data_IF_319496271370
#
_entry.id   IF_319496271370
#
_cell.length_a   1.000
_cell.length_b   1.000
_cell.length_c   1.000
_cell.angle_alpha   90.00
_cell.angle_beta   90.00
_cell.angle_gamma   90.00
#
_symmetry.space_group_name_H-M   'P 1'
#
loop_
_entity.id
_entity.type
_entity.pdbx_description
1 polymer ?
#
# COMPACT_ATOMS: atom_id res chain seq x y z
N UNK A 1 -1.59 -17.11 8.14
CA UNK A 1 -0.44 -15.94 8.54
C UNK A 1 0.44 -15.84 7.91
N UNK A 2 1.33 -14.59 7.66
CA UNK A 2 1.88 -14.14 6.93
C UNK A 2 3.31 -14.81 7.35
N UNK A 3 4.55 -14.96 6.42
CA UNK A 3 5.41 -15.40 6.76
C UNK A 3 6.85 -14.64 6.56
N UNK A 4 6.48 -13.76 6.78
CA UNK A 4 7.74 -12.64 6.50
C UNK A 4 9.46 -13.18 6.45
N UNK A 5 10.15 -14.07 7.24
CA UNK A 5 10.86 -15.02 6.71
C UNK A 5 10.98 -15.48 5.62
N UNK A 6 9.66 -15.52 4.72
CA UNK A 6 10.19 -16.21 3.65
C UNK A 6 9.84 -15.59 2.35
N UNK A 7 9.86 -13.72 2.80
CA UNK A 7 10.25 -12.79 1.82
C UNK A 7 11.16 -12.75 1.41
N UNK A 8 11.72 -12.40 -0.10
CA UNK A 8 12.98 -11.91 -0.35
C UNK A 8 12.92 -10.59 -0.01
N UNK A 9 13.36 -10.48 0.24
CA UNK A 9 13.96 -8.78 1.27
C UNK A 9 14.79 -8.03 0.53
N UNK A 10 13.96 -7.05 -0.53
CA UNK A 10 14.90 -5.90 -1.55
C UNK A 10 14.64 -4.77 -0.87
N UNK A 11 15.92 -4.32 -1.29
CA UNK A 11 16.66 -2.61 -1.17
C UNK A 11 15.26 -1.81 -1.20
N UNK A 12 14.63 -0.76 -0.27
CA UNK A 12 14.14 -0.01 -0.26
C UNK A 12 13.89 0.89 -1.19
N UNK A 13 13.05 1.77 -1.96
CA UNK A 13 13.29 2.78 -3.27
C UNK A 13 13.85 3.89 -2.36
N UNK A 14 13.82 4.52 -1.26
CA UNK A 14 14.52 5.73 -0.52
C UNK A 14 15.87 5.35 -0.47
N UNK A 15 16.75 4.08 -0.29
CA UNK A 15 18.52 3.67 -0.37
C UNK A 15 18.67 3.66 -1.40
N UNK A 16 17.96 2.91 -2.83
CA UNK A 16 18.42 2.63 -3.88
C UNK A 16 19.43 3.51 -5.19
N UNK A 17 19.47 4.89 -4.11
CA UNK A 17 20.14 5.96 -4.67
C UNK A 17 21.24 6.09 -3.71
N UNK A 18 21.63 5.78 -2.91
CA UNK A 18 22.45 5.87 -1.73
C UNK A 18 23.72 4.66 -1.95
N UNK A 19 24.87 5.27 -1.71
CA UNK A 19 25.97 3.84 -1.54
C UNK A 19 26.49 3.78 0.04
N UNK A 20 26.61 2.42 0.10
CA UNK A 20 26.84 1.89 1.25
C UNK A 20 27.42 2.65 2.86
N UNK A 21 28.48 3.32 2.03
CA UNK A 21 29.24 4.06 2.86
C UNK A 21 28.50 5.33 3.79
N UNK A 22 27.46 5.82 2.59
CA UNK A 22 26.27 6.77 3.18
C UNK A 22 24.99 6.23 3.76
N UNK A 23 24.87 5.17 3.73
CA UNK A 23 23.96 4.42 4.39
C UNK A 23 24.25 4.09 6.11
N UNK A 24 25.89 4.01 6.03
CA UNK A 24 26.12 3.56 7.17
C UNK A 24 26.67 4.56 7.72
N UNK A 25 26.86 5.59 7.68
CA UNK A 25 26.79 7.04 7.82
C UNK A 25 26.09 7.76 8.47
N UNK A 26 24.80 7.55 8.04
CA UNK A 26 23.38 7.37 8.27
C UNK A 26 22.99 7.02 9.77
N UNK A 27 23.33 6.02 9.38
CA UNK A 27 23.08 4.88 10.55
C UNK A 27 23.70 5.12 12.36
N UNK A 28 25.01 4.84 11.86
CA UNK A 28 25.80 5.77 13.11
C UNK A 28 25.90 7.54 13.41
N UNK A 29 25.56 8.06 12.77
CA UNK A 29 25.36 9.73 13.00
C UNK A 29 24.00 10.22 12.96
N UNK A 30 22.87 9.95 12.59
CA UNK A 30 21.86 10.19 12.62
C UNK A 30 21.53 11.33 11.63
N UNK A 31 22.50 11.39 10.81
CA UNK A 31 22.84 13.10 9.86
C UNK A 31 21.07 12.64 8.60
N UNK A 32 19.91 12.60 9.06
CA UNK A 32 19.07 12.41 7.99
C UNK A 32 19.09 13.64 7.16
N UNK A 33 20.30 14.71 7.56
CA UNK A 33 19.87 15.81 7.02
C UNK A 33 20.43 16.06 5.33
N UNK A 34 20.92 14.79 5.10
CA UNK A 34 21.53 14.74 3.07
C UNK A 34 20.48 13.86 2.58
N UNK A 35 19.65 12.79 3.53
CA UNK A 35 18.63 12.14 3.07
C UNK A 35 17.50 13.10 2.72
N UNK A 36 17.57 13.15 1.41
CA UNK A 36 16.46 14.04 0.56
C UNK A 36 15.38 12.76 0.67
N UNK A 37 14.66 12.16 1.82
CA UNK A 37 13.92 11.58 2.44
C UNK A 37 12.80 12.86 1.37
N UNK A 38 12.18 12.20 0.50
CA UNK A 38 10.47 13.22 -0.71
C UNK A 38 10.26 13.33 0.20
N UNK A 39 10.02 14.87 -0.01
CA UNK A 39 8.85 15.10 1.05
C UNK A 39 7.89 14.83 0.03
N UNK A 40 7.25 13.79 0.44
CA UNK A 40 5.94 13.38 -0.48
C UNK A 40 5.18 14.21 0.35
N UNK A 41 3.80 14.99 -0.57
CA UNK A 41 2.92 15.45 0.07
C UNK A 41 1.75 14.92 0.66
N UNK A 42 1.97 14.74 1.92
CA UNK A 42 1.45 13.70 2.85
C UNK A 42 -0.32 14.19 2.84
N UNK A 43 -0.38 15.60 2.43
CA UNK A 43 -1.88 16.20 2.26
C UNK A 43 -2.02 16.05 0.89
N UNK A 44 -1.87 15.37 0.41
CA UNK A 44 -3.17 15.56 -0.89
C UNK A 44 -4.65 14.73 -0.75
N UNK A 45 -5.41 15.38 -1.57
CA UNK A 45 -6.84 14.95 -1.47
C UNK A 45 -7.04 13.39 -1.75
N UNK A 46 -6.12 13.40 -2.68
CA UNK A 46 -5.70 11.53 -3.19
C UNK A 46 -5.52 10.86 -2.00
N UNK A 47 -4.47 11.10 -0.83
CA UNK A 47 -4.28 10.44 0.19
C UNK A 47 -5.53 10.57 1.00
N UNK A 48 -6.01 11.55 1.36
CA UNK A 48 -7.22 11.57 2.45
C UNK A 48 -8.54 10.73 1.87
N UNK A 49 -8.98 10.77 0.07
CA UNK A 49 -9.51 10.22 0.06
C UNK A 49 -9.38 8.55 0.03
N UNK A 50 -8.53 7.92 -0.17
CA UNK A 50 -7.63 6.76 0.25
C UNK A 50 -7.92 6.21 1.65
N UNK A 51 -7.27 6.66 2.34
CA UNK A 51 -7.38 6.50 3.76
C UNK A 51 -9.11 6.73 4.26
N UNK A 52 -9.68 7.29 4.16
CA UNK A 52 -11.14 7.41 3.99
C UNK A 52 -11.46 6.13 3.54
N UNK A 53 -11.71 5.45 2.16
CA UNK A 53 -12.15 4.22 2.00
C UNK A 53 -11.68 3.44 2.34
N UNK A 54 -10.22 3.25 2.88
CA UNK A 54 -9.93 1.96 3.64
C UNK A 54 -10.72 1.92 5.03
N UNK A 55 -10.84 2.69 5.14
CA UNK A 55 -11.26 2.95 7.19
C UNK A 55 -12.79 2.62 6.69
N UNK A 56 -13.99 3.03 5.92
CA UNK A 56 -15.01 3.08 5.85
C UNK A 56 -15.12 1.34 5.29
N UNK A 57 -14.78 0.78 4.11
CA UNK A 57 -14.41 -0.74 3.66
C UNK A 57 -14.14 -1.51 5.02
N UNK A 58 -13.49 -0.97 5.91
CA UNK A 58 -12.89 -1.80 7.15
C UNK A 58 -13.88 -1.99 8.27
N UNK A 59 -14.87 -0.86 8.54
CA UNK A 59 -15.50 -0.69 9.10
C UNK A 59 -16.87 -1.52 9.07
N UNK A 60 -16.98 -1.38 7.62
CA UNK A 60 -17.99 -2.28 6.92
C UNK A 60 -17.88 -3.84 6.91
N UNK A 61 -16.19 -4.20 6.50
CA UNK A 61 -16.20 -5.53 6.91
C UNK A 61 -16.18 -5.83 8.04
N UNK A 62 -16.31 -5.47 9.12
CA UNK A 62 -16.08 -5.97 10.65
C UNK A 62 -17.36 -6.43 11.27
N UNK A 63 -17.08 -8.03 11.58
CA UNK A 63 -18.17 -9.14 11.66
C UNK A 63 -18.44 -9.68 11.13
N UNK A 64 -18.55 -11.43 11.07
CA UNK A 64 -19.15 -12.33 10.40
C UNK A 64 -19.77 -12.08 8.96
N UNK A 65 -21.06 -11.46 9.62
CA UNK A 65 -22.59 -11.10 9.36
C UNK A 65 -22.33 -10.60 7.71
N UNK A 66 -21.51 -8.82 8.45
CA UNK A 66 -21.10 -7.82 7.39
C UNK A 66 -20.18 -8.18 6.47
N UNK A 67 -19.11 -9.38 6.41
CA UNK A 67 -18.13 -9.57 5.48
C UNK A 67 -19.27 -10.53 4.33
N UNK A 68 -19.71 -11.39 5.13
CA UNK A 68 -20.96 -12.18 3.73
C UNK A 68 -22.11 -11.20 3.57
N UNK A 69 -21.90 -10.31 3.95
CA UNK A 69 -23.17 -9.09 3.00
C UNK A 69 -22.18 -8.29 1.83
N UNK A 70 -20.81 -7.87 2.52
CA UNK A 70 -20.31 -7.14 1.68
C UNK A 70 -19.84 -8.00 0.21
N UNK A 71 -19.56 -9.24 0.65
CA UNK A 71 -19.01 -10.22 -0.47
C UNK A 71 -20.17 -10.46 -1.22
N UNK A 72 -21.60 -11.19 -0.62
CA UNK A 72 -22.39 -11.51 -1.89
C UNK A 72 -22.92 -9.98 -2.67
N UNK A 73 -22.78 -8.91 -2.32
CA UNK A 73 -23.27 -7.84 -3.14
C UNK A 73 -22.30 -7.28 -3.79
N UNK A 74 -20.66 -7.65 -3.73
CA UNK A 74 -19.74 -7.46 -4.30
C UNK A 74 -20.26 -8.34 -5.63
N UNK A 75 -20.33 -9.54 -5.29
CA UNK A 75 -20.36 -10.54 -6.11
C UNK A 75 -21.49 -10.03 -7.18
N UNK A 76 -22.70 -9.47 -6.64
CA UNK A 76 -23.88 -9.65 -7.67
C UNK A 76 -23.97 -8.38 -8.62
N UNK A 77 -23.09 -7.06 -7.82
CA UNK A 77 -22.17 -6.02 -8.65
C UNK A 77 -21.58 -6.41 -10.03
N UNK A 78 -20.40 -7.80 -9.52
CA UNK A 78 -19.43 -7.71 -10.41
C UNK A 78 -20.53 -8.59 -11.88
N UNK A 79 -21.48 -9.23 -11.47
CA UNK A 79 -22.11 -9.88 -12.50
C UNK A 79 -22.67 -9.51 -13.38
N UNK A 80 -23.09 -7.78 -12.57
CA UNK A 80 -23.98 -6.92 -13.64
C UNK A 80 -22.96 -6.16 -14.59
N UNK A 81 -21.65 -6.13 -14.37
CA UNK A 81 -20.75 -5.43 -15.30
C UNK A 81 -20.72 -6.06 -16.85
N UNK A 82 -20.59 -5.25 -17.56
CA UNK A 82 -20.18 -5.52 -18.93
C UNK A 82 -18.66 -6.36 -18.76
N UNK A 83 -18.45 -7.23 -19.52
CA UNK A 83 -16.99 -8.27 -19.67
C UNK A 83 -16.77 -6.80 -21.19
N UNK A 84 -15.36 -6.26 -20.56
CA UNK A 84 -14.53 -6.10 -21.70
C UNK A 84 -13.91 -6.88 -22.65
N UNK A 85 -13.27 -6.95 -23.78
CA UNK A 85 -11.90 -7.66 -24.26
C UNK A 85 -10.97 -7.12 -23.41
N UNK A 86 -9.81 -7.49 -23.13
CA UNK A 86 -8.84 -8.10 -22.59
C UNK A 86 -7.82 -8.08 -23.67
N UNK A 87 -7.19 -7.22 -23.94
CA UNK A 87 -6.40 -7.43 -24.90
C UNK A 87 -5.27 -8.79 -24.43
N UNK A 88 -4.72 -9.18 -26.05
CA UNK A 88 -3.99 -10.58 -26.00
C UNK A 88 -3.36 -10.57 -25.60
N UNK A 89 -2.12 -11.14 -25.11
CA UNK A 89 -0.87 -11.32 -25.01
C UNK A 89 -0.45 -11.92 -26.37
#
# INVERSE_FOLDING_TARGET
>A
MIEWFKCDVTEPPITADLIIEELKSIAENESIKDLQIYKFPFHTQSIERCVKLVTETASSLCGSYNRDGFIRNTMASLAIMPSFENKSN
#
